data_IF_357579671340
#
_entry.id   IF_357579671340
#
_cell.length_a   1.000
_cell.length_b   1.000
_cell.length_c   1.000
_cell.angle_alpha   90.00
_cell.angle_beta   90.00
_cell.angle_gamma   90.00
#
_symmetry.space_group_name_H-M   'P 1'
#
loop_
_entity.id
_entity.type
_entity.pdbx_description
1 polymer ?
#
# COMPACT_ATOMS: atom_id res chain seq x y z
N UNK A 1 -42.61 -16.53 -2.49
CA UNK A 1 -42.03 -17.62 -2.41
C UNK A 1 -40.82 -18.00 -3.09
N UNK A 2 -41.07 -17.68 -4.94
CA UNK A 2 -41.18 -17.82 -6.34
C UNK A 2 -40.28 -16.60 -6.60
N UNK A 3 -40.58 -15.82 -5.65
CA UNK A 3 -39.51 -14.16 -6.29
C UNK A 3 -38.30 -14.01 -4.83
N UNK A 4 -38.43 -14.73 -4.47
CA UNK A 4 -36.99 -15.14 -3.40
C UNK A 4 -35.71 -16.09 -3.82
N UNK A 5 -36.30 -16.84 -4.52
CA UNK A 5 -35.25 -17.75 -5.51
C UNK A 5 -34.70 -17.59 -6.64
N UNK A 6 -34.98 -16.06 -7.23
CA UNK A 6 -34.76 -15.22 -8.27
C UNK A 6 -33.52 -14.36 -7.76
N UNK A 7 -33.66 -13.85 -6.44
CA UNK A 7 -32.49 -13.07 -5.94
C UNK A 7 -31.12 -13.67 -5.22
N UNK A 8 -31.36 -15.64 -5.54
CA UNK A 8 -30.23 -16.26 -4.92
C UNK A 8 -29.46 -16.63 -6.35
N UNK A 9 -29.06 -16.33 -7.21
CA UNK A 9 -28.55 -16.08 -8.39
C UNK A 9 -27.42 -15.12 -7.88
N UNK A 10 -26.80 -15.56 -7.43
CA UNK A 10 -24.90 -14.82 -7.11
C UNK A 10 -23.99 -14.58 -8.54
N UNK A 11 -24.89 -13.91 -9.94
CA UNK A 11 -24.47 -13.41 -10.89
C UNK A 11 -23.59 -12.05 -10.13
N UNK A 12 -21.94 -12.51 -10.74
CA UNK A 12 -21.31 -11.66 -10.65
C UNK A 12 -21.70 -9.98 -10.83
N UNK A 13 -22.60 -9.26 -10.47
CA UNK A 13 -22.95 -7.68 -11.27
C UNK A 13 -21.79 -7.16 -11.70
N UNK A 14 -21.22 -7.86 -12.72
CA UNK A 14 -20.39 -7.21 -13.88
C UNK A 14 -20.66 -5.41 -14.30
N UNK A 15 -21.61 -5.27 -13.86
CA UNK A 15 -22.17 -4.01 -14.11
C UNK A 15 -21.54 -2.97 -12.83
N UNK A 16 -22.08 -3.66 -12.01
CA UNK A 16 -21.59 -3.15 -11.01
C UNK A 16 -20.07 -2.81 -10.67
N UNK A 17 -19.25 -4.02 -10.89
CA UNK A 17 -17.90 -4.29 -11.08
C UNK A 17 -17.27 -2.83 -11.74
N UNK A 18 -17.88 -2.61 -13.31
CA UNK A 18 -17.54 -2.24 -14.06
C UNK A 18 -17.39 -0.47 -13.49
N UNK A 19 -18.86 -0.17 -13.26
CA UNK A 19 -18.95 1.09 -12.95
C UNK A 19 -17.88 1.23 -11.62
N UNK A 20 -17.82 0.44 -10.22
CA UNK A 20 -17.05 0.73 -9.41
C UNK A 20 -15.65 0.71 -9.99
N UNK A 21 -15.06 0.25 -10.87
CA UNK A 21 -13.45 0.44 -11.62
C UNK A 21 -13.77 1.68 -12.24
N UNK A 22 -14.65 2.14 -12.99
CA UNK A 22 -14.69 3.14 -13.69
C UNK A 22 -14.57 4.65 -12.44
N UNK A 23 -15.75 4.64 -11.59
CA UNK A 23 -15.03 5.57 -10.70
C UNK A 23 -13.97 5.48 -10.13
N UNK A 24 -13.45 4.45 -9.52
CA UNK A 24 -12.12 4.68 -9.04
C UNK A 24 -10.80 4.70 -9.85
N UNK A 25 -10.89 4.55 -10.92
CA UNK A 25 -10.19 5.26 -11.84
C UNK A 25 -9.95 6.44 -12.53
N UNK A 26 -11.66 7.26 -12.31
CA UNK A 26 -11.48 8.16 -12.71
C UNK A 26 -10.87 9.02 -11.67
N UNK A 27 -11.96 8.92 -10.41
CA UNK A 27 -11.62 10.08 -9.74
C UNK A 27 -9.90 9.74 -9.10
N UNK A 28 -8.88 8.23 -8.89
CA UNK A 28 -7.75 8.34 -8.81
C UNK A 28 -7.09 9.11 -9.34
N UNK A 29 -7.54 8.81 -10.64
CA UNK A 29 -6.49 9.78 -11.25
C UNK A 29 -6.89 11.56 -11.92
N UNK A 30 -8.00 11.65 -11.73
CA UNK A 30 -8.34 13.15 -10.91
C UNK A 30 -7.66 13.67 -9.98
N UNK A 31 -7.51 13.16 -8.97
CA UNK A 31 -6.83 13.30 -7.65
C UNK A 31 -5.17 13.46 -8.00
N UNK A 32 -4.86 12.36 -8.52
CA UNK A 32 -3.86 12.23 -8.88
C UNK A 32 -2.54 13.22 -9.37
N UNK A 33 -3.17 13.61 -10.91
CA UNK A 33 -2.94 14.94 -11.26
C UNK A 33 -3.33 16.54 -10.88
N UNK A 34 -4.21 16.43 -9.57
CA UNK A 34 -4.12 17.30 -9.20
C UNK A 34 -2.99 17.37 -7.80
N UNK A 35 -2.78 16.48 -7.52
CA UNK A 35 -1.83 16.16 -6.60
C UNK A 35 0.08 16.67 -7.25
N UNK A 36 0.04 15.97 -8.42
CA UNK A 36 1.16 16.57 -9.40
C UNK A 36 1.13 17.79 -9.59
N UNK A 37 0.06 18.52 -9.80
CA UNK A 37 0.12 20.00 -10.00
C UNK A 37 0.40 20.73 -9.02
N UNK A 38 0.07 20.52 -7.92
CA UNK A 38 0.42 20.76 -6.33
C UNK A 38 1.87 20.66 -5.84
N UNK A 39 2.87 19.70 -6.84
CA UNK A 39 3.90 18.74 -6.44
C UNK A 39 4.40 18.13 -5.53
N UNK A 40 2.95 17.60 -4.77
CA UNK A 40 3.03 16.11 -3.99
C UNK A 40 2.89 15.43 -4.73
N UNK A 41 3.13 13.96 -3.83
CA UNK A 41 3.36 12.48 -4.88
C UNK A 41 2.09 12.49 -5.44
N UNK A 42 1.79 11.73 -6.70
CA UNK A 42 0.30 11.69 -7.22
C UNK A 42 0.02 10.46 -6.28
N UNK A 43 0.22 9.18 -5.64
CA UNK A 43 -0.05 8.10 -4.98
C UNK A 43 -1.29 8.94 -3.71
N UNK A 44 -0.85 10.00 -2.79
CA UNK A 44 -1.26 10.63 -2.09
C UNK A 44 -2.83 10.98 -2.89
N UNK A 45 -2.72 11.58 -3.64
CA UNK A 45 -4.54 11.82 -4.28
C UNK A 45 -5.10 10.73 -4.46
N UNK A 46 -4.12 9.36 -5.10
CA UNK A 46 -5.14 8.24 -5.65
C UNK A 46 -5.86 7.60 -4.08
N UNK A 47 -5.26 7.75 -2.74
CA UNK A 47 -5.52 7.04 -1.80
C UNK A 47 -6.63 8.17 -1.34
N UNK A 48 -6.54 9.77 -0.81
CA UNK A 48 -7.41 10.30 -0.45
C UNK A 48 -8.37 10.30 -1.36
N UNK A 49 -8.75 9.92 -3.07
CA UNK A 49 -10.23 9.96 -3.95
C UNK A 49 -10.32 8.28 -3.07
N UNK A 50 -9.71 7.42 -2.83
CA UNK A 50 -10.36 6.32 -2.37
C UNK A 50 -11.01 6.37 -0.83
N UNK A 51 -10.43 7.10 -0.19
CA UNK A 51 -11.03 7.25 1.21
C UNK A 51 -12.19 8.60 1.07
N UNK A 52 -12.21 9.16 0.43
CA UNK A 52 -13.23 9.91 0.11
C UNK A 52 -14.82 8.98 -0.54
N UNK A 53 -14.34 8.48 -1.64
CA UNK A 53 -15.70 7.46 -2.63
C UNK A 53 -16.15 6.19 -1.93
N UNK A 54 -14.72 5.84 -0.75
CA UNK A 54 -14.86 4.39 0.13
C UNK A 54 -16.06 4.86 1.38
N UNK A 55 -16.13 3.54 1.86
CA UNK A 55 -17.21 3.52 2.92
C UNK A 55 -16.89 4.45 4.18
N UNK A 56 -15.84 4.84 4.17
CA UNK A 56 -15.40 5.87 5.23
C UNK A 56 -15.64 7.15 5.09
N UNK A 57 -16.11 7.41 4.17
CA UNK A 57 -16.94 8.44 4.00
C UNK A 57 -18.35 8.81 2.63
N UNK A 58 -18.15 8.58 1.88
CA UNK A 58 -19.60 8.96 0.86
C UNK A 58 -19.98 7.75 0.23
N UNK A 59 -19.39 6.52 0.69
CA UNK A 59 -20.01 4.99 0.46
C UNK A 59 -20.43 5.07 -0.74
N UNK A 60 -20.03 5.33 -2.31
CA UNK A 60 -20.54 5.44 -2.90
C UNK A 60 -19.91 3.59 -4.13
N UNK A 61 -18.56 3.45 -3.44
CA UNK A 61 -17.66 2.29 -3.71
C UNK A 61 -18.13 1.48 -2.84
N UNK A 62 -18.10 0.46 -2.64
CA UNK A 62 -18.12 -1.05 -1.64
C UNK A 62 -17.18 -1.65 -1.74
N UNK A 63 -15.86 -2.53 -1.39
CA UNK A 63 -15.12 -3.17 -1.77
C UNK A 63 -15.46 -4.51 -1.81
N UNK A 64 -15.01 -5.30 -2.90
CA UNK A 64 -15.14 -6.40 -3.53
C UNK A 64 -14.21 -7.04 -3.56
N UNK A 65 -14.40 -8.17 -3.90
CA UNK A 65 -13.48 -9.28 -4.12
C UNK A 65 -12.72 -9.26 -5.67
N UNK A 66 -13.15 -8.63 -6.67
CA UNK A 66 -12.78 -8.46 -7.51
C UNK A 66 -11.71 -6.86 -7.68
N UNK A 67 -12.09 -6.20 -6.99
CA UNK A 67 -11.83 -5.10 -6.80
C UNK A 67 -10.69 -5.45 -5.83
N UNK A 68 -10.29 -5.97 -4.75
CA UNK A 68 -8.99 -6.95 -3.98
C UNK A 68 -7.99 -7.39 -5.42
N UNK A 69 -8.92 -8.27 -5.98
CA UNK A 69 -7.65 -8.99 -6.62
C UNK A 69 -6.53 -7.81 -8.20
N UNK A 70 -7.71 -7.39 -8.55
CA UNK A 70 -7.38 -5.70 -9.59
C UNK A 70 -6.29 -5.05 -8.46
N UNK A 71 -6.30 -4.36 -7.01
CA UNK A 71 -5.37 -3.95 -6.79
C UNK A 71 -4.50 -4.51 -6.29
N UNK A 72 -4.21 -5.92 -5.87
CA UNK A 72 -2.92 -6.88 -5.67
C UNK A 72 -2.32 -6.88 -7.02
N UNK A 73 -3.08 -7.36 -7.76
CA UNK A 73 -2.41 -7.54 -9.36
C UNK A 73 -1.47 -6.09 -9.61
N UNK A 74 -2.30 -4.03 -9.17
CA UNK A 74 -1.49 -3.80 -9.44
C UNK A 74 -0.64 -3.51 -8.74
N UNK A 75 -0.57 -4.04 -7.61
CA UNK A 75 0.79 -3.90 -6.50
C UNK A 75 2.01 -4.75 -6.83
N UNK A 76 1.88 -5.42 -7.56
CA UNK A 76 2.49 -6.85 -7.66
C UNK A 76 3.16 -6.56 -9.24
N UNK A 77 2.13 -5.46 -10.18
CA UNK A 77 2.73 -4.44 -11.30
C UNK A 77 3.91 -3.38 -11.16
N UNK A 78 3.48 -2.97 -10.18
CA UNK A 78 4.03 -1.64 -9.67
C UNK A 78 5.68 -2.40 -8.89
N UNK A 79 5.43 -3.27 -8.23
CA UNK A 79 6.38 -3.67 -7.54
C UNK A 79 7.75 -4.45 -8.67
N UNK A 80 6.68 -5.11 -9.63
CA UNK A 80 8.13 -5.38 -10.55
C UNK A 80 8.24 -4.77 -11.73
N UNK A 81 7.96 -3.35 -12.19
CA UNK A 81 8.14 -2.46 -12.74
C UNK A 81 9.04 -1.48 -12.18
N UNK A 82 9.01 -1.64 -10.84
CA UNK A 82 10.30 -0.52 -10.01
C UNK A 82 11.21 -1.66 -9.86
N UNK A 83 11.11 -2.85 -9.70
CA UNK A 83 12.48 -4.07 -10.07
C UNK A 83 13.13 -3.75 -11.16
N UNK A 84 12.46 -3.44 -12.18
CA UNK A 84 13.56 -3.57 -13.55
C UNK A 84 13.78 -2.55 -13.56
N UNK A 85 13.34 -0.74 -13.10
CA UNK A 85 13.82 0.26 -13.44
C UNK A 85 15.17 0.31 -12.27
N UNK A 86 15.48 -1.07 -11.27
CA UNK A 86 17.05 -0.61 -10.58
C UNK A 86 18.14 -1.10 -10.88
N UNK A 87 19.32 -0.68 -10.98
CA UNK A 87 20.61 -1.11 -11.33
C UNK A 87 20.85 -2.15 -10.05
N UNK A 88 21.06 -3.49 -10.30
CA UNK A 88 21.39 -4.25 -9.01
C UNK A 88 22.40 -4.08 -8.78
N UNK A 89 23.92 -3.56 -9.43
CA UNK A 89 24.92 -3.43 -9.31
C UNK A 89 25.15 -2.23 -8.45
N UNK A 90 24.46 -1.48 -8.57
CA UNK A 90 23.89 -0.19 -7.23
C UNK A 90 23.45 -0.11 -6.37
N UNK A 91 22.70 -1.40 -6.21
CA UNK A 91 22.04 -1.74 -5.61
C UNK A 91 22.98 -2.72 -4.03
N UNK A 92 23.85 -3.14 -5.15
CA UNK A 92 25.06 -4.02 -3.77
C UNK A 92 25.74 -3.19 -3.70
N UNK A 93 26.25 -1.87 -4.01
CA UNK A 93 26.85 -0.97 -3.33
C UNK A 93 26.51 -0.79 -2.02
N UNK A 94 25.90 -0.13 -1.64
CA UNK A 94 24.61 0.11 -0.97
C UNK A 94 23.76 -0.94 0.30
N UNK A 95 24.54 -1.90 0.04
CA UNK A 95 23.85 -3.42 0.53
C UNK A 95 24.50 -3.55 2.03
N UNK A 96 25.61 -3.27 2.20
CA UNK A 96 25.90 -3.06 4.01
C UNK A 96 24.93 -1.64 4.83
N UNK A 97 24.50 -1.15 4.16
CA UNK A 97 23.70 0.29 4.65
C UNK A 97 22.27 -0.33 4.85
N UNK A 98 21.79 -0.92 3.71
CA UNK A 98 20.72 -1.14 3.36
C UNK A 98 20.43 -2.56 4.97
N UNK A 99 21.42 -3.45 4.91
CA UNK A 99 21.46 -4.62 5.67
C UNK A 99 21.24 -3.88 7.14
N UNK A 100 21.75 -2.86 7.22
CA UNK A 100 21.70 -2.10 8.97
C UNK A 100 20.67 -1.53 8.93
N UNK A 101 19.98 -0.96 7.90
CA UNK A 101 18.80 -0.35 7.95
C UNK A 101 17.66 -1.01 8.29
N UNK A 102 17.77 -2.71 7.74
CA UNK A 102 17.02 -3.67 7.87
C UNK A 102 16.89 -3.94 9.33
N UNK A 103 18.16 -4.46 10.12
CA UNK A 103 18.45 -4.99 11.03
C UNK A 103 17.70 -3.88 12.28
N UNK A 104 17.69 -2.18 12.30
CA UNK A 104 17.42 -1.52 12.53
C UNK A 104 16.22 -1.42 12.78
N UNK A 105 15.55 -1.20 11.51
CA UNK A 105 13.95 -1.08 10.85
C UNK A 105 13.04 -2.22 11.94
N UNK A 106 13.82 -3.23 12.04
CA UNK A 106 13.06 -4.36 12.74
C UNK A 106 12.91 -4.30 14.44
N UNK A 107 14.22 -4.89 14.98
CA UNK A 107 14.67 -4.44 16.24
C UNK A 107 13.98 -3.31 16.98
N UNK A 108 14.64 -2.47 16.36
CA UNK A 108 13.55 -1.02 17.52
C UNK A 108 12.32 -0.84 17.46
N UNK A 109 11.57 -0.54 16.23
CA UNK A 109 10.08 -0.79 16.09
C UNK A 109 9.40 -1.74 17.34
N UNK A 110 10.03 -3.24 17.14
CA UNK A 110 9.47 -4.30 17.39
C UNK A 110 10.10 -4.50 19.06
N UNK A 111 11.08 -3.96 19.47
CA UNK A 111 11.27 -3.86 21.29
C UNK A 111 10.75 -2.55 21.43
N UNK A 112 10.74 -1.59 21.11
CA UNK A 112 9.72 -0.21 21.28
C UNK A 112 8.35 -0.65 21.87
N UNK A 113 7.34 -1.84 20.39
CA UNK A 113 6.04 -2.03 20.66
C UNK A 113 5.62 -2.92 21.82
N UNK A 114 6.73 -4.03 21.81
CA UNK A 114 6.39 -4.96 23.47
C UNK A 114 7.01 -3.96 24.22
N UNK A 115 7.79 -2.87 24.57
CA UNK A 115 8.06 -2.28 25.88
C UNK A 115 6.53 -1.70 26.22
N UNK A 116 6.14 -0.89 25.05
CA UNK A 116 4.66 -0.28 24.56
C UNK A 116 4.00 -1.08 25.46
N UNK A 117 3.69 -1.95 24.54
CA UNK A 117 2.57 -3.34 25.32
C UNK A 117 2.79 -3.62 26.53
N UNK A 118 3.83 -3.82 27.15
CA UNK A 118 3.93 -4.49 28.62
C UNK A 118 3.77 -3.21 29.28
N UNK A 119 4.13 -1.96 29.06
CA UNK A 119 3.43 -0.58 29.68
C UNK A 119 1.93 -0.05 29.82
N UNK A 120 1.76 -0.68 28.83
CA UNK A 120 -0.05 -0.74 28.55
C UNK A 120 -0.43 -2.04 29.75
N UNK A 121 0.17 -2.83 30.22
CA UNK A 121 -0.83 -3.57 30.80
C UNK A 121 -1.09 -5.11 30.33
N UNK A 122 -0.53 -4.99 28.72
CA UNK A 122 -1.06 -6.04 27.86
C UNK A 122 -0.26 -7.41 28.21
N UNK A 123 -1.02 -8.61 27.80
CA UNK A 123 -0.06 -9.65 27.45
C UNK A 123 0.90 -9.45 26.87
N UNK A 124 2.03 -10.65 27.25
CA UNK A 124 3.10 -10.90 26.19
C UNK A 124 2.74 -11.52 24.73
N UNK A 125 2.09 -11.93 24.69
CA UNK A 125 1.22 -12.54 23.02
C UNK A 125 0.91 -11.00 22.25
N UNK A 126 0.10 -10.12 23.27
CA UNK A 126 -0.50 -8.88 22.42
C UNK A 126 0.60 -7.89 22.30
N UNK A 127 1.84 -7.91 23.80
CA UNK A 127 2.51 -6.66 23.51
C UNK A 127 3.76 -7.33 22.50
N UNK A 128 4.05 -8.83 22.09
CA UNK A 128 4.88 -9.39 20.96
C UNK A 128 3.61 -9.03 19.40
N UNK A 129 2.73 -9.03 19.92
CA UNK A 129 1.56 -8.73 18.21
C UNK A 129 2.17 -7.46 18.05
N UNK A 130 1.96 -6.52 19.05
CA UNK A 130 2.15 -5.22 18.87
C UNK A 130 3.81 -4.43 18.65
N UNK A 131 4.75 -5.13 18.64
CA UNK A 131 6.28 -4.96 18.31
C UNK A 131 5.87 -5.56 16.80
N UNK A 132 6.02 -6.55 16.36
CA UNK A 132 5.49 -7.15 15.51
C UNK A 132 4.63 -6.10 13.98
N UNK A 133 3.79 -5.73 14.83
CA UNK A 133 3.17 -5.04 13.76
C UNK A 133 3.65 -3.73 13.62
N UNK A 134 4.14 -2.86 14.12
CA UNK A 134 5.16 -1.91 13.93
C UNK A 134 6.59 -2.37 13.37
N UNK A 135 7.30 -3.19 13.50
CA UNK A 135 7.94 -3.70 12.45
C UNK A 135 7.75 -3.61 11.21
N UNK A 136 6.58 -4.32 10.48
CA UNK A 136 5.63 -3.96 8.81
C UNK A 136 6.58 -3.39 8.38
N UNK A 137 6.82 -3.04 7.20
CA UNK A 137 6.89 -1.69 6.19
C UNK A 137 6.11 -1.72 4.97
N UNK A 138 5.84 -1.28 4.55
CA UNK A 138 5.79 -1.22 2.51
C UNK A 138 6.44 -0.92 1.76
N UNK A 139 6.90 -1.74 0.80
CA UNK A 139 7.65 -1.63 -0.12
C UNK A 139 7.23 -1.05 -1.23
N UNK A 140 5.97 -1.59 -1.24
CA UNK A 140 5.12 -0.91 -2.56
C UNK A 140 4.90 0.85 -2.55
N UNK A 141 4.05 1.31 -1.39
CA UNK A 141 3.75 2.67 -1.37
C UNK A 141 5.36 3.28 -1.63
N UNK A 142 6.65 2.52 -0.99
CA UNK A 142 8.07 3.21 -0.77
C UNK A 142 8.23 3.63 -2.04
N UNK A 143 8.17 2.87 -2.94
CA UNK A 143 8.68 2.49 -4.27
C UNK A 143 8.03 3.52 -5.10
N UNK A 144 6.82 3.69 -5.03
CA UNK A 144 5.79 4.53 -5.48
C UNK A 144 5.77 5.90 -5.52
N UNK A 145 6.38 6.54 -4.12
CA UNK A 145 6.55 7.59 -4.10
C UNK A 145 8.13 8.21 -4.40
N UNK A 146 8.91 6.83 -4.23
CA UNK A 146 10.06 7.47 -5.31
C UNK A 146 10.22 7.66 -6.53
N UNK A 147 9.25 6.94 -7.08
CA UNK A 147 8.87 6.75 -8.39
C UNK A 147 8.50 8.25 -9.22
N UNK A 148 7.06 8.25 -8.20
CA UNK A 148 6.52 10.36 -8.19
C UNK A 148 7.36 11.29 -8.41
N UNK A 149 8.40 11.07 -7.49
CA UNK A 149 9.45 11.89 -7.41
C UNK A 149 10.51 11.99 -8.07
N UNK A 150 10.55 10.43 -9.03
CA UNK A 150 11.97 10.87 -9.96
C UNK A 150 13.00 10.49 -9.18
N UNK A 151 13.04 10.10 -7.98
CA UNK A 151 14.46 9.49 -7.26
C UNK A 151 14.79 8.19 -6.72
N UNK A 152 13.98 7.39 -7.78
CA UNK A 152 14.44 5.97 -7.56
C UNK A 152 15.86 5.76 -7.33
N UNK A 153 16.56 6.10 -8.63
CA UNK A 153 17.97 6.54 -8.45
C UNK A 153 19.21 7.34 -7.37
N UNK A 154 18.17 7.45 -6.61
CA UNK A 154 18.71 8.47 -5.26
C UNK A 154 19.35 7.14 -4.23
N UNK A 155 20.48 7.44 -3.42
CA UNK A 155 21.40 6.26 -2.74
C UNK A 155 20.17 6.00 -1.22
N UNK A 156 19.26 7.14 -1.17
CA UNK A 156 18.20 6.80 -0.19
C UNK A 156 17.64 5.83 -0.61
N UNK A 157 16.31 6.16 -1.72
CA UNK A 157 15.63 5.06 -2.42
C UNK A 157 16.33 3.64 -2.71
N UNK A 158 17.70 3.62 -2.81
CA UNK A 158 18.74 2.26 -3.20
C UNK A 158 18.34 1.43 -1.67
N UNK A 159 18.66 2.15 -0.77
CA UNK A 159 19.07 2.05 0.80
C UNK A 159 17.71 1.19 1.68
N UNK A 160 16.49 2.59 1.38
CA UNK A 160 15.21 1.86 1.83
C UNK A 160 14.56 0.86 0.92
N UNK A 161 14.71 0.55 -0.41
CA UNK A 161 14.31 -0.46 -0.93
C UNK A 161 15.01 -1.74 -0.93
N UNK A 162 16.52 -1.49 -0.73
CA UNK A 162 17.66 -2.61 -0.45
C UNK A 162 17.01 -3.17 0.48
N UNK A 163 16.72 -2.29 1.90
CA UNK A 163 16.01 -3.06 3.29
C UNK A 163 15.24 -3.28 3.74
N UNK A 164 13.91 -3.04 2.34
CA UNK A 164 12.57 -3.72 2.87
C UNK A 164 12.68 -4.87 2.44
#
# INVERSE_FOLDING_TARGET
MISSLLAAGGALDFGQIFTSLALVLILAKLAAELCERIRIPAVLGEITAGIIVGPSMLGIVEPSEALRVLAEVGVIILLAEVGLEMDLNELRRVGRASMLVAILGVVLPMSTGVLAGSALGESLNASLFLGAALAATSVGITARVFGDLKALASTEARIVLGAA
#
